data_IF_127773283526
#
_entry.id   IF_127773283526
#
_cell.length_a   1.000
_cell.length_b   1.000
_cell.length_c   1.000
_cell.angle_alpha   90.00
_cell.angle_beta   90.00
_cell.angle_gamma   90.00
#
_symmetry.space_group_name_H-M   'P 1'
#
loop_
_entity.id
_entity.type
_entity.pdbx_description
1 polymer ?
#
# COMPACT_ATOMS: atom_id res chain seq x y z
N UNK A 1 -16.00 -7.52 76.28
CA UNK A 1 -16.39 -8.35 74.69
C UNK A 1 -17.12 -7.31 73.93
N UNK A 2 -16.75 -6.72 72.90
CA UNK A 2 -16.96 -5.32 72.36
C UNK A 2 -17.45 -5.93 70.96
N UNK A 3 -18.50 -5.76 70.68
CA UNK A 3 -19.21 -5.71 69.10
C UNK A 3 -18.70 -5.12 68.66
N UNK A 4 -18.38 -5.36 67.02
CA UNK A 4 -17.76 -4.29 66.29
C UNK A 4 -18.78 -4.06 65.55
N UNK A 5 -19.55 -3.24 64.94
CA UNK A 5 -20.54 -2.93 64.15
C UNK A 5 -19.92 -2.68 62.29
N UNK A 6 -20.74 -3.13 61.30
CA UNK A 6 -20.26 -3.27 59.98
C UNK A 6 -19.93 -2.20 59.55
N UNK A 7 -18.91 -2.15 58.41
CA UNK A 7 -18.63 -0.68 57.54
C UNK A 7 -18.93 -1.10 56.32
N UNK A 8 -20.17 -0.60 55.76
CA UNK A 8 -20.65 -0.22 54.18
C UNK A 8 -19.91 -0.30 53.33
N UNK A 9 -19.41 -1.30 52.49
CA UNK A 9 -18.29 -0.76 51.44
C UNK A 9 -19.41 -0.15 50.25
N UNK A 10 -19.16 0.69 49.79
CA UNK A 10 -19.57 1.65 49.26
C UNK A 10 -19.20 1.17 47.36
N UNK A 11 -19.64 0.35 46.49
CA UNK A 11 -18.92 0.08 45.28
C UNK A 11 -18.82 1.07 44.58
N UNK A 12 -18.06 1.64 43.90
CA UNK A 12 -18.29 2.64 42.55
C UNK A 12 -18.92 2.26 41.31
N UNK A 13 -19.86 3.13 40.96
CA UNK A 13 -20.69 2.95 39.69
C UNK A 13 -20.10 2.16 38.54
N UNK A 14 -20.09 1.35 37.87
CA UNK A 14 -20.09 0.99 36.91
C UNK A 14 -20.08 1.96 35.88
N UNK A 15 -18.95 2.87 35.13
CA UNK A 15 -19.63 3.85 34.23
C UNK A 15 -19.11 3.35 32.59
N UNK A 16 -20.48 2.84 32.03
CA UNK A 16 -20.45 1.78 30.99
C UNK A 16 -20.00 3.34 29.90
N UNK A 17 -19.02 2.86 29.30
CA UNK A 17 -18.84 4.01 28.23
C UNK A 17 -19.42 3.45 26.43
N UNK A 18 -20.26 3.60 26.30
CA UNK A 18 -20.96 2.96 24.98
C UNK A 18 -20.22 3.77 23.88
N UNK A 19 -19.05 3.46 23.70
CA UNK A 19 -18.87 4.27 22.13
C UNK A 19 -19.54 3.36 20.48
N UNK A 20 -20.70 4.20 20.65
CA UNK A 20 -21.02 3.90 19.30
C UNK A 20 -19.93 4.47 18.30
N UNK A 21 -19.74 3.06 18.02
CA UNK A 21 -19.20 2.91 16.62
C UNK A 21 -19.38 3.43 15.33
N UNK A 22 -19.49 5.04 14.73
CA UNK A 22 -19.58 5.45 13.87
C UNK A 22 -19.23 4.29 12.57
N UNK A 23 -20.06 3.97 11.70
CA UNK A 23 -19.73 3.13 10.48
C UNK A 23 -18.96 4.47 9.84
N UNK A 24 -17.71 4.79 9.98
CA UNK A 24 -16.93 5.34 8.93
C UNK A 24 -17.08 4.29 7.78
N UNK A 25 -17.63 4.99 6.66
CA UNK A 25 -17.69 4.57 5.18
C UNK A 25 -16.79 5.62 5.27
N UNK A 26 -15.46 5.05 4.50
CA UNK A 26 -14.74 5.91 3.93
C UNK A 26 -14.37 5.75 2.80
N UNK A 27 -15.62 6.75 2.08
CA UNK A 27 -15.22 6.94 0.93
C UNK A 27 -13.92 7.37 0.61
N UNK A 28 -12.68 7.09 0.23
CA UNK A 28 -11.42 7.30 0.39
C UNK A 28 -12.08 8.00 -1.16
N UNK A 29 -12.19 8.97 -1.42
CA UNK A 29 -11.48 10.14 -2.73
C UNK A 29 -10.22 10.34 -2.32
N UNK A 30 -9.42 9.85 -3.81
CA UNK A 30 -7.89 10.02 -3.53
C UNK A 30 -7.90 11.40 -3.67
N UNK A 31 -6.61 12.20 -2.92
CA UNK A 31 -6.60 13.43 -2.86
C UNK A 31 -6.49 13.62 -4.59
N UNK A 32 -6.83 14.66 -5.17
CA UNK A 32 -6.41 15.27 -6.12
C UNK A 32 -5.52 15.96 -6.34
N UNK A 33 -4.25 15.45 -6.50
CA UNK A 33 -3.11 16.25 -6.66
C UNK A 33 -3.43 17.09 -8.27
N UNK A 34 -3.39 18.23 -7.64
CA UNK A 34 -2.92 19.36 -8.90
C UNK A 34 -1.61 19.66 -9.23
N UNK A 35 -0.98 19.24 -10.38
CA UNK A 35 -0.04 19.94 -10.92
C UNK A 35 0.86 21.09 -11.22
N UNK A 36 0.92 21.34 -9.86
CA UNK A 36 1.67 22.86 -10.08
C UNK A 36 3.08 22.65 -10.88
N UNK A 37 2.92 23.55 -11.77
CA UNK A 37 4.15 23.73 -12.96
C UNK A 37 5.16 24.35 -11.91
N UNK A 38 6.19 23.46 -11.37
CA UNK A 38 7.20 24.62 -10.36
C UNK A 38 8.31 24.47 -11.45
N UNK A 39 8.67 25.35 -12.41
CA UNK A 39 10.02 25.32 -12.84
C UNK A 39 10.99 25.01 -12.10
N UNK A 40 12.37 24.46 -12.34
CA UNK A 40 13.48 24.45 -11.18
C UNK A 40 14.29 25.68 -11.68
N UNK A 41 14.41 26.69 -10.68
CA UNK A 41 15.27 27.79 -10.69
C UNK A 41 16.73 27.05 -10.73
N UNK A 42 17.78 27.01 -11.65
CA UNK A 42 18.77 26.55 -11.89
C UNK A 42 19.51 27.68 -11.80
N UNK A 43 21.07 27.53 -10.40
CA UNK A 43 21.38 28.48 -9.88
C UNK A 43 23.05 27.88 -10.74
N UNK A 44 23.58 28.73 -11.82
CA UNK A 44 25.08 28.35 -12.11
C UNK A 44 26.08 28.71 -11.62
N UNK A 45 26.57 27.57 -11.13
CA UNK A 45 28.24 27.74 -10.94
C UNK A 45 29.66 26.63 -11.32
N UNK A 46 30.25 27.19 -12.26
CA UNK A 46 31.49 26.74 -12.25
C UNK A 46 32.18 25.36 -12.78
N UNK A 47 32.23 24.77 -13.98
CA UNK A 47 33.18 24.85 -14.55
C UNK A 47 33.99 23.51 -14.42
N UNK A 48 33.11 22.60 -15.27
CA UNK A 48 33.97 21.33 -15.32
C UNK A 48 33.84 21.54 -17.03
N UNK A 49 34.91 20.78 -17.99
CA UNK A 49 35.57 21.15 -19.52
C UNK A 49 34.23 19.72 -19.79
N UNK A 50 33.16 20.02 -20.97
CA UNK A 50 32.29 19.23 -22.04
C UNK A 50 33.24 18.03 -22.56
N UNK A 51 32.61 16.78 -21.79
CA UNK A 51 32.54 15.71 -22.85
C UNK A 51 30.98 15.54 -23.77
N UNK A 52 31.24 16.12 -24.39
CA UNK A 52 29.88 15.95 -24.89
C UNK A 52 29.19 14.51 -25.21
N UNK A 53 28.73 13.88 -24.08
CA UNK A 53 28.27 12.60 -24.70
C UNK A 53 27.09 12.86 -25.14
N UNK A 54 26.75 12.01 -26.74
CA UNK A 54 25.32 12.33 -27.27
C UNK A 54 24.27 12.02 -26.75
N UNK A 55 22.90 13.04 -26.95
CA UNK A 55 21.93 12.44 -27.19
C UNK A 55 20.96 11.41 -26.09
N UNK A 56 20.83 11.83 -25.12
CA UNK A 56 19.59 10.95 -23.95
C UNK A 56 18.46 11.85 -24.38
N UNK A 57 18.03 10.82 -25.44
CA UNK A 57 16.30 11.53 -25.56
C UNK A 57 15.69 10.68 -24.30
N UNK A 58 14.81 11.46 -24.01
CA UNK A 58 13.29 11.15 -22.98
C UNK A 58 12.28 10.08 -23.32
N UNK A 59 12.66 9.83 -24.55
CA UNK A 59 12.02 9.35 -25.32
C UNK A 59 11.72 7.39 -24.45
N UNK A 60 10.28 6.91 -24.05
CA UNK A 60 10.65 5.70 -23.53
C UNK A 60 10.80 4.84 -24.46
N UNK A 61 12.47 4.58 -25.30
CA UNK A 61 12.80 3.31 -25.57
C UNK A 61 12.35 2.05 -24.46
N UNK A 62 11.78 1.28 -24.80
CA UNK A 62 11.18 -0.23 -24.05
C UNK A 62 12.10 -0.75 -25.20
N UNK A 63 13.40 -0.89 -24.64
CA UNK A 63 14.55 -1.61 -25.07
C UNK A 63 13.68 -3.28 -25.48
N UNK A 64 13.41 -3.75 -26.60
CA UNK A 64 12.85 -4.55 -27.52
C UNK A 64 14.19 -5.72 -28.08
N UNK A 65 14.97 -6.00 -26.41
CA UNK A 65 15.80 -6.89 -26.77
C UNK A 65 14.62 -8.40 -27.07
N UNK A 66 15.94 -9.48 -27.93
CA UNK A 66 14.81 -10.83 -28.54
C UNK A 66 14.30 -11.71 -28.00
N UNK A 67 14.60 -11.47 -26.37
CA UNK A 67 14.07 -12.16 -25.94
C UNK A 67 12.44 -11.82 -24.81
N UNK A 68 11.46 -11.10 -25.69
CA UNK A 68 10.69 -10.47 -25.19
C UNK A 68 9.50 -11.37 -24.75
N UNK A 69 9.61 -12.44 -23.94
CA UNK A 69 8.70 -12.99 -23.26
C UNK A 69 7.62 -12.34 -22.63
N UNK A 70 6.18 -12.59 -23.37
CA UNK A 70 5.40 -11.42 -23.14
C UNK A 70 5.09 -11.09 -21.55
N UNK A 71 4.69 -10.01 -21.45
CA UNK A 71 3.61 -9.81 -19.80
C UNK A 71 2.54 -10.13 -20.15
N UNK A 72 1.97 -10.39 -19.24
CA UNK A 72 0.40 -10.44 -19.11
C UNK A 72 -0.07 -9.71 -18.27
N UNK A 73 -0.87 -9.35 -18.81
CA UNK A 73 -1.97 -7.68 -17.96
C UNK A 73 -3.50 -8.25 -17.57
N UNK A 74 -3.05 -8.52 -15.35
CA UNK A 74 -4.07 -8.81 -14.82
C UNK A 74 -4.26 -7.37 -14.42
N UNK A 75 -5.85 -6.63 -14.81
CA UNK A 75 -6.67 -5.96 -14.44
C UNK A 75 -8.15 -6.25 -13.40
N UNK A 76 -7.26 -5.60 -12.38
CA UNK A 76 -8.23 -5.41 -11.10
C UNK A 76 -9.69 -4.71 -11.65
N UNK A 77 -11.13 -5.37 -11.16
CA UNK A 77 -12.73 -4.90 -11.97
C UNK A 77 -13.11 -3.60 -11.09
N UNK A 78 -11.66 -2.98 -9.96
CA UNK A 78 -12.51 -2.31 -8.95
C UNK A 78 -10.96 -0.99 -8.91
N UNK A 79 -11.10 -0.15 -8.62
CA UNK A 79 -10.10 0.76 -8.43
C UNK A 79 -9.77 0.33 -6.72
N UNK A 80 -10.00 -0.70 -6.17
CA UNK A 80 -10.02 -0.80 -4.61
C UNK A 80 -9.25 -1.73 -5.13
N UNK A 81 -7.95 -2.33 -3.70
CA UNK A 81 -7.40 -3.65 -4.02
C UNK A 81 -8.15 -4.85 -3.45
N UNK A 82 -9.39 -4.25 -2.31
CA UNK A 82 -10.17 -5.28 -1.42
C UNK A 82 -11.52 -5.97 -2.08
N UNK A 83 -11.96 -6.90 -2.00
CA UNK A 83 -13.55 -7.05 -2.71
C UNK A 83 -13.88 -6.41 -3.99
N UNK A 84 -12.63 -7.09 -4.89
CA UNK A 84 -12.58 -7.04 -6.23
C UNK A 84 -12.23 -7.97 -6.75
N UNK A 85 -12.33 -8.69 -8.48
CA UNK A 85 -11.89 -9.37 -8.95
C UNK A 85 -10.70 -8.94 -9.91
N UNK A 86 -9.80 -9.76 -9.77
CA UNK A 86 -8.68 -9.59 -11.03
C UNK A 86 -8.52 -10.77 -12.41
N UNK A 87 -8.62 -9.99 -13.30
CA UNK A 87 -9.09 -10.47 -14.81
C UNK A 87 -7.69 -10.28 -15.73
N UNK A 88 -7.78 -11.76 -16.39
CA UNK A 88 -6.49 -12.14 -17.16
C UNK A 88 -7.55 -12.10 -18.65
N UNK A 89 -7.27 -10.69 -19.49
CA UNK A 89 -7.76 -10.44 -21.30
C UNK A 89 -9.62 -10.66 -20.93
N UNK A 90 -9.93 -9.89 -19.45
CA UNK A 90 -11.43 -9.81 -19.35
C UNK A 90 -12.27 -11.17 -18.54
N UNK A 91 -11.62 -12.34 -18.36
CA UNK A 91 -11.82 -13.18 -17.92
C UNK A 91 -11.53 -13.27 -16.44
N UNK A 92 -12.09 -13.47 -15.42
CA UNK A 92 -11.53 -13.62 -13.90
C UNK A 92 -10.99 -14.90 -13.35
N UNK A 93 -9.52 -14.18 -13.10
CA UNK A 93 -8.68 -15.12 -12.41
C UNK A 93 -8.28 -15.62 -11.26
N UNK A 94 -8.46 -14.45 -10.54
CA UNK A 94 -8.03 -14.09 -8.85
C UNK A 94 -9.47 -13.26 -8.50
N UNK A 95 -10.01 -13.93 -7.64
CA UNK A 95 -11.08 -13.12 -6.23
C UNK A 95 -9.94 -12.93 -4.84
N UNK A 96 -10.38 -11.42 -4.68
CA UNK A 96 -9.90 -10.82 -3.12
C UNK A 96 -10.91 -10.73 -3.02
N UNK A 97 -11.53 -10.98 -1.56
CA UNK A 97 -12.24 -10.68 -0.69
C UNK A 97 -11.84 -10.61 0.10
N UNK A 98 -12.68 -9.79 1.74
CA UNK A 98 -12.15 -9.25 2.64
C UNK A 98 -13.42 -9.30 3.44
N UNK A 99 -13.47 -9.76 4.41
CA UNK A 99 -14.58 -11.25 5.31
C UNK A 99 -15.21 -9.85 6.25
N UNK A 100 -14.06 -9.62 6.87
CA UNK A 100 -14.56 -8.64 8.10
C UNK A 100 -14.64 -7.27 8.00
N UNK A 101 -15.35 -6.88 9.25
CA UNK A 101 -16.08 -4.88 9.46
C UNK A 101 -15.01 -4.28 9.49
N UNK A 102 -13.55 -4.41 9.78
CA UNK A 102 -12.27 -3.95 9.65
C UNK A 102 -11.37 -4.12 8.92
N UNK A 103 -11.94 -4.93 7.63
CA UNK A 103 -10.97 -5.53 6.67
C UNK A 103 -9.63 -6.38 7.36
N UNK A 104 -9.66 -7.18 8.18
CA UNK A 104 -8.92 -7.76 8.87
C UNK A 104 -8.60 -9.14 8.53
N UNK A 105 -9.27 -9.77 7.54
CA UNK A 105 -8.91 -11.38 6.95
C UNK A 105 -9.15 -10.79 5.46
N UNK A 106 -8.08 -10.51 4.77
CA UNK A 106 -8.24 -10.65 2.88
C UNK A 106 -8.20 -12.47 2.43
N UNK A 107 -9.16 -13.07 1.91
CA UNK A 107 -8.96 -14.28 1.14
C UNK A 107 -8.92 -13.58 -0.51
N UNK A 108 -7.59 -14.49 -0.80
CA UNK A 108 -7.46 -14.64 -2.68
C UNK A 108 -7.27 -15.46 -2.81
N UNK A 109 -8.24 -16.17 -4.04
CA UNK A 109 -8.82 -17.49 -4.45
C UNK A 109 -8.61 -17.66 -5.64
N UNK A 110 -8.38 -18.51 -6.41
CA UNK A 110 -8.05 -18.27 -7.75
C UNK A 110 -10.06 -18.67 -8.23
N UNK A 111 -9.96 -17.58 -8.77
CA UNK A 111 -11.62 -17.37 -9.37
C UNK A 111 -12.17 -18.62 -10.08
N UNK A 112 -11.49 -19.30 -11.14
CA UNK A 112 -11.91 -20.71 -12.01
C UNK A 112 -12.16 -21.94 -10.96
N UNK A 113 -11.23 -21.78 -9.97
CA UNK A 113 -11.41 -23.26 -9.42
C UNK A 113 -11.85 -22.70 -7.91
N UNK A 114 -12.15 -21.93 -7.59
CA UNK A 114 -12.70 -21.25 -6.41
C UNK A 114 -11.70 -22.05 -4.90
N UNK A 115 -10.28 -22.56 -5.11
CA UNK A 115 -9.08 -22.51 -4.38
C UNK A 115 -8.32 -21.56 -3.79
N UNK A 116 -8.78 -21.95 -2.40
CA UNK A 116 -7.90 -20.56 -1.50
C UNK A 116 -6.58 -20.72 -1.58
N UNK A 117 -5.92 -19.72 -2.10
CA UNK A 117 -4.40 -19.24 -2.62
C UNK A 117 -3.79 -18.80 -1.30
N UNK A 118 -4.45 -17.97 -0.82
CA UNK A 118 -3.68 -17.02 0.43
C UNK A 118 -4.51 -16.12 1.50
N UNK A 119 -4.64 -15.99 2.74
CA UNK A 119 -4.96 -15.42 3.61
C UNK A 119 -4.32 -14.74 4.20
N UNK A 120 -4.41 -13.21 3.77
CA UNK A 120 -3.88 -12.18 4.44
C UNK A 120 -4.53 -11.98 6.04
N UNK A 121 -3.65 -12.32 7.56
CA UNK A 121 -4.74 -11.61 8.85
C UNK A 121 -4.10 -10.57 9.03
N UNK A 122 -4.76 -9.36 9.05
CA UNK A 122 -4.50 -7.85 9.37
C UNK A 122 -4.83 -7.96 11.13
N UNK A 123 -3.51 -7.62 11.73
CA UNK A 123 -4.19 -7.86 13.54
C UNK A 123 -4.00 -6.40 14.14
N UNK A 124 -4.43 -5.34 14.97
CA UNK A 124 -4.33 -4.18 15.30
C UNK A 124 -3.49 -4.46 16.40
N UNK A 125 -3.12 -5.33 17.48
CA UNK A 125 -2.41 -5.77 18.85
C UNK A 125 -1.37 -6.48 18.24
N UNK A 126 -1.16 -7.59 17.26
CA UNK A 126 -0.16 -8.31 17.03
C UNK A 126 0.16 -8.49 15.81
N UNK A 127 1.28 -9.25 15.35
CA UNK A 127 1.79 -8.72 14.02
C UNK A 127 0.98 -9.30 13.14
N UNK A 128 0.45 -8.44 11.76
CA UNK A 128 -0.01 -9.10 10.52
C UNK A 128 1.15 -10.42 10.27
N UNK A 129 -0.09 -11.43 9.32
CA UNK A 129 0.21 -12.77 9.00
C UNK A 129 0.01 -13.12 7.82
N UNK A 130 0.62 -13.89 6.75
CA UNK A 130 -0.13 -14.10 5.52
C UNK A 130 -0.36 -15.67 5.84
N UNK A 131 -0.74 -16.86 5.34
CA UNK A 131 -1.39 -17.73 5.21
C UNK A 131 -1.47 -18.84 3.58
N UNK A 132 -0.74 -19.56 3.34
CA UNK A 132 -0.46 -19.99 2.23
C UNK A 132 -1.30 -21.83 2.88
N UNK A 133 -2.50 -22.05 2.38
CA UNK A 133 -2.64 -23.57 2.66
C UNK A 133 -1.85 -24.67 1.70
N UNK A 134 -1.22 -24.23 0.46
CA UNK A 134 -0.40 -25.06 -0.12
C UNK A 134 0.79 -24.92 -0.27
N UNK A 135 1.03 -24.19 0.50
CA UNK A 135 2.91 -23.58 1.05
C UNK A 135 3.12 -23.69 2.71
N UNK A 136 4.19 -24.00 3.34
CA UNK A 136 4.28 -24.04 4.27
C UNK A 136 3.75 -24.59 5.40
N UNK A 137 3.60 -25.68 4.87
CA UNK A 137 2.50 -26.62 5.36
C UNK A 137 1.10 -25.97 6.21
N UNK A 138 0.89 -24.73 5.75
CA UNK A 138 -0.52 -23.56 5.63
C UNK A 138 -0.12 -23.20 7.18
N UNK A 139 0.74 -22.90 7.76
CA UNK A 139 1.51 -22.82 8.62
C UNK A 139 1.43 -20.80 8.55
N UNK A 140 0.66 -20.18 9.44
CA UNK A 140 0.93 -18.37 9.14
C UNK A 140 2.59 -17.63 9.76
N UNK A 141 2.80 -16.98 8.73
CA UNK A 141 4.28 -16.55 8.24
C UNK A 141 3.58 -15.02 8.77
N UNK A 142 4.89 -14.43 9.59
CA UNK A 142 5.05 -13.06 9.92
C UNK A 142 4.70 -12.71 8.26
N UNK A 143 4.21 -11.61 8.01
CA UNK A 143 4.27 -10.64 6.86
C UNK A 143 5.87 -10.22 6.83
N UNK A 144 5.91 -9.23 7.89
CA UNK A 144 7.67 -9.11 8.26
C UNK A 144 8.81 -10.19 7.67
N UNK A 145 8.38 -11.42 8.04
CA UNK A 145 9.14 -12.32 7.76
C UNK A 145 9.37 -13.01 6.14
N UNK A 146 7.94 -12.92 5.67
CA UNK A 146 7.84 -13.73 4.51
C UNK A 146 8.49 -12.80 3.15
N UNK A 147 8.10 -11.34 3.58
CA UNK A 147 8.10 -10.34 2.85
C UNK A 147 9.19 -9.33 3.28
N UNK A 148 10.17 -9.83 3.20
CA UNK A 148 11.58 -8.95 3.95
C UNK A 148 12.12 -7.86 3.35
N UNK A 149 12.03 -6.56 4.27
CA UNK A 149 12.05 -5.02 3.97
C UNK A 149 13.29 -4.81 3.66
N UNK A 150 14.19 -4.36 3.08
CA UNK A 150 14.99 -4.03 2.91
C UNK A 150 15.44 -2.60 2.78
N UNK A 151 16.11 -1.40 3.26
CA UNK A 151 16.44 -0.24 2.79
C UNK A 151 15.86 0.55 3.61
N UNK A 152 15.89 1.84 3.46
CA UNK A 152 15.08 3.01 4.06
C UNK A 152 13.86 3.79 2.48
N UNK A 153 13.20 4.38 2.74
CA UNK A 153 12.72 5.13 1.94
C UNK A 153 13.59 6.49 0.85
N UNK A 154 13.43 6.49 0.44
CA UNK A 154 12.32 5.84 -0.70
C UNK A 154 13.05 4.88 -1.52
N UNK A 155 14.12 4.15 -1.19
CA UNK A 155 14.49 3.11 -1.69
C UNK A 155 14.44 1.96 -1.43
N UNK A 156 12.81 1.52 -0.82
CA UNK A 156 12.60 0.58 -0.06
C UNK A 156 12.22 -0.28 -1.27
N UNK A 157 13.13 -1.48 -0.57
CA UNK A 157 12.87 -2.64 -1.54
C UNK A 157 12.26 -4.07 -0.50
N UNK A 158 11.44 -4.70 -1.21
CA UNK A 158 11.07 -6.16 -0.77
C UNK A 158 11.54 -7.23 -1.39
N UNK A 159 12.03 -8.44 -1.00
CA UNK A 159 12.64 -9.51 -1.35
C UNK A 159 11.32 -10.40 -0.82
N UNK A 160 10.76 -11.17 -2.07
CA UNK A 160 10.12 -12.55 -1.49
C UNK A 160 10.39 -13.37 -2.64
N UNK A 161 10.03 -15.24 -2.08
CA UNK A 161 10.19 -15.96 -2.96
C UNK A 161 8.83 -16.59 -3.20
N UNK A 162 8.48 -16.63 -4.76
CA UNK A 162 7.43 -17.13 -5.51
C UNK A 162 8.06 -17.92 -6.42
N UNK A 163 7.72 -19.43 -5.99
CA UNK A 163 7.97 -19.85 -6.98
C UNK A 163 9.13 -20.24 -7.14
N UNK A 164 9.78 -20.92 -8.50
CA UNK A 164 11.16 -20.93 -8.56
C UNK A 164 11.71 -20.14 -8.66
N UNK A 165 11.58 -18.55 -8.01
CA UNK A 165 11.71 -17.14 -8.50
C UNK A 165 12.12 -16.11 -7.35
N UNK A 166 13.12 -15.73 -7.03
CA UNK A 166 13.58 -14.86 -6.01
C UNK A 166 13.46 -13.36 -6.71
N UNK A 167 12.10 -12.43 -5.83
CA UNK A 167 11.60 -11.41 -6.66
C UNK A 167 11.81 -10.20 -5.88
N UNK A 168 12.46 -9.14 -5.91
CA UNK A 168 12.84 -7.96 -5.47
C UNK A 168 11.64 -6.83 -6.31
N UNK A 169 10.69 -6.16 -5.14
CA UNK A 169 9.85 -5.39 -5.47
C UNK A 169 10.73 -3.71 -4.73
N UNK A 170 10.85 -3.15 -5.28
CA UNK A 170 10.91 -1.75 -5.65
C UNK A 170 10.00 -0.76 -5.83
N UNK A 171 9.70 0.32 -4.72
CA UNK A 171 8.96 1.40 -4.47
C UNK A 171 9.43 2.53 -5.61
N UNK A 172 8.97 3.22 -6.55
CA UNK A 172 9.46 4.13 -7.58
C UNK A 172 8.52 5.34 -6.84
N UNK A 173 9.30 6.21 -6.47
CA UNK A 173 8.72 7.46 -5.89
C UNK A 173 8.67 8.43 -7.26
N UNK A 174 9.56 8.58 -8.12
CA UNK A 174 9.72 9.31 -9.37
C UNK A 174 8.95 9.30 -10.48
N UNK A 175 8.13 8.31 -10.53
CA UNK A 175 7.35 7.70 -11.77
C UNK A 175 5.91 7.32 -10.69
N UNK A 176 4.94 8.66 -10.37
CA UNK A 176 3.65 8.12 -9.70
C UNK A 176 3.15 6.72 -9.58
N UNK A 177 3.74 6.72 -8.23
CA UNK A 177 3.35 5.61 -7.67
C UNK A 177 3.45 4.09 -7.95
N UNK A 178 4.50 3.74 -9.05
CA UNK A 178 4.75 2.32 -9.35
C UNK A 178 5.73 1.63 -8.43
N UNK A 179 4.81 0.41 -8.08
CA UNK A 179 5.58 -1.01 -7.63
C UNK A 179 6.32 -1.73 -8.62
N UNK A 180 7.67 -2.20 -8.78
CA UNK A 180 8.76 -2.36 -9.93
C UNK A 180 8.43 -3.95 -9.54
N UNK A 181 9.09 -4.70 -9.95
CA UNK A 181 9.16 -6.25 -9.89
C UNK A 181 10.33 -6.22 -10.72
N UNK A 182 11.24 -7.04 -9.87
CA UNK A 182 12.90 -7.03 -10.74
C UNK A 182 13.07 -8.96 -10.39
N UNK A 183 13.74 -9.68 -10.79
CA UNK A 183 13.68 -10.76 -10.50
C UNK A 183 15.55 -10.46 -9.93
N UNK A 184 15.64 -11.20 -8.80
CA UNK A 184 16.87 -11.27 -8.28
C UNK A 184 18.09 -11.47 -9.01
N UNK A 185 18.95 -10.67 -8.92
CA UNK A 185 20.84 -11.04 -9.82
C UNK A 185 20.69 -10.60 -11.18
N UNK A 186 20.09 -10.35 -11.85
CA UNK A 186 19.36 -10.28 -13.10
C UNK A 186 19.36 -8.91 -13.59
N UNK A 187 18.89 -8.20 -12.65
CA UNK A 187 18.66 -6.39 -12.97
C UNK A 187 17.25 -6.36 -13.83
N UNK A 188 16.81 -7.88 -14.35
CA UNK A 188 16.07 -8.12 -15.24
C UNK A 188 14.38 -7.83 -14.39
N UNK A 189 13.78 -6.88 -15.56
CA UNK A 189 12.34 -6.24 -15.26
C UNK A 189 11.32 -7.66 -15.31
N UNK A 190 10.80 -7.88 -14.25
CA UNK A 190 9.98 -9.30 -14.03
C UNK A 190 8.48 -8.28 -14.12
N UNK A 191 8.17 -7.29 -13.88
CA UNK A 191 6.83 -6.73 -13.92
C UNK A 191 6.56 -5.37 -13.22
N UNK A 192 5.64 -4.62 -13.05
CA UNK A 192 5.30 -3.76 -12.23
C UNK A 192 3.89 -3.21 -12.11
N UNK A 193 3.53 -2.73 -10.66
CA UNK A 193 1.84 -2.04 -10.90
C UNK A 193 1.69 -0.97 -11.61
N UNK A 194 0.81 -0.55 -12.16
CA UNK A 194 0.29 0.84 -12.26
C UNK A 194 -0.87 1.10 -11.11
N UNK A 195 -0.59 2.02 -10.78
CA UNK A 195 -1.70 2.64 -9.63
C UNK A 195 -3.10 2.56 -10.08
N UNK A 196 -4.43 3.04 -9.37
CA UNK A 196 -5.84 3.08 -10.15
C UNK A 196 -5.56 4.30 -10.30
N UNK A 197 -6.25 4.74 -11.53
CA UNK A 197 -6.60 6.60 -11.48
C UNK A 197 -8.13 6.72 -11.42
N UNK A 198 -8.43 7.82 -11.72
CA UNK A 198 -9.63 8.64 -11.92
C UNK A 198 -10.56 7.63 -13.13
N UNK A 199 -9.89 7.17 -14.12
CA UNK A 199 -10.50 6.38 -15.51
C UNK A 199 -10.16 4.81 -15.47
N UNK A 200 -9.16 4.75 -14.08
CA UNK A 200 -8.48 3.10 -14.76
C UNK A 200 -8.32 2.49 -13.63
N UNK A 201 -8.71 1.34 -13.18
CA UNK A 201 -8.54 0.69 -12.07
C UNK A 201 -6.78 -0.16 -11.82
N UNK A 202 -6.35 -0.83 -11.01
CA UNK A 202 -4.99 -1.38 -10.88
C UNK A 202 -4.84 -1.94 -11.65
N UNK A 203 -3.53 -2.12 -11.84
CA UNK A 203 -3.14 -2.82 -13.52
C UNK A 203 -1.56 -3.24 -12.72
N UNK A 204 -1.54 -4.44 -13.04
CA UNK A 204 -0.75 -5.39 -12.40
C UNK A 204 -0.05 -6.15 -13.61
N UNK A 205 1.29 -6.21 -14.67
CA UNK A 205 2.16 -6.60 -15.70
C UNK A 205 2.81 -7.15 -14.75
N UNK A 206 2.91 -8.52 -15.42
CA UNK A 206 3.82 -9.78 -14.73
C UNK A 206 4.69 -10.66 -15.89
N UNK A 207 5.53 -11.37 -16.10
CA UNK A 207 5.92 -12.21 -16.89
C UNK A 207 5.16 -13.55 -17.49
N UNK A 208 4.55 -13.55 -18.11
CA UNK A 208 3.75 -15.54 -18.27
C UNK A 208 4.86 -16.34 -18.00
N UNK A 209 5.90 -16.38 -17.50
CA UNK A 209 6.99 -17.25 -17.47
C UNK A 209 6.68 -17.66 -15.98
N UNK A 210 5.84 -17.05 -15.04
CA UNK A 210 5.76 -16.61 -13.42
C UNK A 210 4.58 -17.09 -13.32
N UNK A 211 3.67 -17.73 -14.15
CA UNK A 211 2.25 -18.34 -13.67
C UNK A 211 2.37 -19.29 -12.05
N UNK A 212 2.73 -20.02 -11.82
CA UNK A 212 3.55 -20.79 -10.70
C UNK A 212 3.76 -19.69 -9.54
N UNK A 213 3.80 -18.34 -9.72
CA UNK A 213 4.17 -17.71 -8.83
C UNK A 213 3.32 -16.42 -8.40
N UNK A 214 2.42 -16.39 -9.38
CA UNK A 214 1.09 -15.05 -9.37
C UNK A 214 0.42 -14.99 -8.63
N UNK A 215 -0.10 -16.74 -7.45
CA UNK A 215 -1.03 -16.04 -6.76
C UNK A 215 -0.22 -15.34 -5.13
N UNK A 216 1.18 -15.53 -5.27
CA UNK A 216 2.60 -15.00 -4.21
C UNK A 216 2.86 -13.64 -4.55
N UNK A 217 2.91 -13.30 -5.75
CA UNK A 217 3.15 -11.98 -6.02
C UNK A 217 1.67 -10.99 -6.07
N UNK A 218 0.76 -11.40 -6.26
CA UNK A 218 -0.55 -10.72 -5.85
C UNK A 218 -0.51 -10.46 -4.45
N UNK A 219 -0.43 -11.76 -3.50
CA UNK A 219 -0.27 -11.59 -2.30
C UNK A 219 0.58 -10.54 -1.90
N UNK A 220 1.93 -10.38 -2.61
CA UNK A 220 3.07 -9.13 -1.72
C UNK A 220 2.25 -7.77 -2.28
N UNK A 221 1.79 -7.50 -3.41
CA UNK A 221 1.35 -6.28 -3.89
C UNK A 221 0.13 -5.85 -3.02
N UNK A 222 -1.06 -6.94 -2.99
CA UNK A 222 -1.75 -6.31 -2.30
C UNK A 222 -1.73 -5.66 -0.77
N UNK A 223 0.05 -6.95 -0.14
CA UNK A 223 0.30 -6.47 1.03
C UNK A 223 1.09 -5.11 0.98
N UNK A 224 1.38 -4.30 0.08
CA UNK A 224 2.47 -3.21 0.31
C UNK A 224 1.38 -2.24 -0.13
N UNK A 225 0.88 -2.09 -1.22
CA UNK A 225 0.01 -1.21 -1.70
C UNK A 225 -0.82 -0.84 -0.51
N UNK A 226 -1.49 -2.22 0.22
CA UNK A 226 -2.53 -1.64 1.54
C UNK A 226 -2.09 -0.85 2.26
N UNK A 227 -0.38 -1.21 2.83
CA UNK A 227 0.14 -0.44 3.46
C UNK A 227 0.74 0.95 3.12
N UNK A 228 0.84 0.88 2.09
CA UNK A 228 1.32 2.68 1.80
C UNK A 228 0.35 3.63 1.95
N UNK A 229 -1.13 2.78 1.35
CA UNK A 229 -2.36 3.65 1.00
C UNK A 229 -2.90 4.54 2.73
N UNK A 230 -2.12 3.29 3.91
CA UNK A 230 -2.61 3.90 4.99
C UNK A 230 -1.72 4.49 5.32
N UNK A 231 -0.23 4.76 5.73
CA UNK A 231 0.73 5.74 5.63
C UNK A 231 0.56 6.99 5.18
N UNK A 232 -0.26 6.87 3.33
CA UNK A 232 -0.30 8.08 2.66
C UNK A 232 -1.28 8.58 3.61
N UNK A 233 -2.17 8.12 4.18
CA UNK A 233 -3.57 8.44 4.40
C UNK A 233 -3.16 8.98 6.25
N UNK A 234 -2.22 8.22 6.63
CA UNK A 234 -1.65 9.17 8.06
C UNK A 234 -1.26 10.75 7.79
N UNK A 235 -0.69 10.38 7.25
CA UNK A 235 0.55 11.66 6.54
C UNK A 235 -0.70 12.70 5.86
N UNK A 236 -1.87 12.95 5.14
CA UNK A 236 -2.73 13.66 5.33
C UNK A 236 -3.10 14.00 6.48
N UNK A 237 -3.19 13.46 7.33
CA UNK A 237 -4.28 13.72 8.33
C UNK A 237 -3.30 15.08 9.60
N UNK A 238 -2.37 14.20 9.54
CA UNK A 238 -1.45 15.05 10.21
C UNK A 238 -1.07 16.61 9.88
N UNK A 239 -0.95 16.65 8.24
CA UNK A 239 -0.42 17.71 7.68
C UNK A 239 -1.58 18.94 8.07
N UNK A 240 -2.70 18.19 7.72
CA UNK A 240 -3.95 18.65 7.74
C UNK A 240 -4.45 19.38 9.49
N UNK A 241 -3.98 18.31 10.11
CA UNK A 241 -4.05 18.89 12.05
C UNK A 241 -2.90 19.80 12.11
N UNK A 242 -1.69 19.66 11.57
CA UNK A 242 -0.88 20.81 11.19
C UNK A 242 -1.08 21.83 11.05
N UNK A 243 -1.96 22.39 9.65
CA UNK A 243 -2.51 23.46 9.18
C UNK A 243 -3.47 24.23 10.47
N UNK A 244 -4.25 23.02 10.61
CA UNK A 244 -5.60 24.18 11.84
C UNK A 244 -4.56 24.26 12.80
N UNK A 245 -3.89 23.73 13.27
CA UNK A 245 -2.98 24.30 14.96
C UNK A 245 -2.26 25.65 14.12
N UNK A 246 -1.70 25.87 13.18
CA UNK A 246 -1.14 27.15 12.53
C UNK A 246 -1.77 28.39 12.26
N UNK A 247 -2.87 27.88 11.85
CA UNK A 247 -4.94 29.01 11.93
C UNK A 247 -5.25 29.34 12.86
N UNK A 248 -4.78 28.93 14.09
CA UNK A 248 -5.73 29.26 15.33
C UNK A 248 -4.40 30.04 16.14
N UNK A 249 -3.05 30.28 15.89
CA UNK A 249 -2.32 31.04 16.53
C UNK A 249 -2.14 32.19 16.05
N UNK A 250 -2.42 32.23 14.65
CA UNK A 250 -2.35 33.84 14.19
C UNK A 250 -3.05 35.14 14.43
N UNK A 251 -4.04 34.13 14.61
CA UNK A 251 -5.34 35.17 15.05
C UNK A 251 -5.57 35.84 16.71
N UNK A 252 -4.35 36.90 17.27
CA UNK A 252 -4.53 37.52 18.35
C UNK A 252 -5.93 38.08 18.00
N UNK A 253 -6.74 37.75 19.02
CA UNK A 253 -8.36 38.51 19.30
C UNK A 253 -7.63 39.90 19.93
N UNK A 254 -7.27 40.78 19.29
CA UNK A 254 -6.90 42.60 19.62
C UNK A 254 -8.34 42.69 19.99
N UNK A 255 -8.57 43.06 21.20
CA UNK A 255 -10.29 43.39 21.31
C UNK A 255 -10.47 44.79 20.80
N UNK A 256 -10.76 45.14 20.04
CA UNK A 256 -11.20 46.25 19.21
C UNK A 256 -11.76 47.01 20.79
N UNK A 257 -10.90 47.78 21.76
CA UNK A 257 -12.17 49.08 21.97
C UNK A 257 -12.95 49.61 21.58
N UNK A 258 -14.20 49.96 21.69
CA UNK A 258 -15.32 50.96 21.16
C UNK A 258 -15.15 52.11 22.17
N UNK A 259 -14.74 53.10 21.01
CA UNK A 259 -14.67 54.60 21.64
C UNK A 259 -16.16 54.99 21.80
N UNK A 260 -16.06 55.40 23.26
CA UNK A 260 -17.08 55.61 23.50
C UNK A 260 -17.73 57.56 23.29
#
# INVERSE_FOLDING_TARGET
MYKYKGSDHIFPKRVTLRITCCTLVLNMSLPQYQLEDSKPQYSPNVGRQDEELPGYSRDNHLYFSANNIPYVKLCFTKKTLVNTAITLKGVPYFKVSTVDAPGAVTNIKDARTGVLISTINRRILRPDTVTFPRRYNGQPQKIKEWLSKSGAYPAETWTLEAGLHTLRLSWDASTHNRLLLYKDGDGEHAGWCDPATETESFTLYIRDSMEDGWGMIITAVICILHKRLLEDSASAVNDAASTLRLGMSGRGWAPTATPC
#
